data_IF_751892527005
#
_entry.id   IF_751892527005
#
_cell.length_a   1.000
_cell.length_b   1.000
_cell.length_c   1.000
_cell.angle_alpha   90.00
_cell.angle_beta   90.00
_cell.angle_gamma   90.00
#
_symmetry.space_group_name_H-M   'P 1'
#
loop_
_entity.id
_entity.type
_entity.pdbx_description
1 polymer ?
#
# COMPACT_ATOMS: atom_id res chain seq x y z
N UNK A 1 18.00 -11.33 15.99
CA UNK A 1 16.66 -10.39 16.49
C UNK A 1 15.86 -10.57 15.51
N UNK A 2 14.35 -10.00 15.28
CA UNK A 2 13.55 -10.27 14.21
C UNK A 2 14.16 -8.95 13.79
N UNK A 3 14.12 -8.54 12.20
CA UNK A 3 14.49 -7.13 11.63
C UNK A 3 13.49 -6.46 11.77
N UNK A 4 13.42 -5.15 13.03
CA UNK A 4 12.22 -4.25 13.11
C UNK A 4 11.98 -3.40 11.77
N UNK A 5 10.80 -3.57 11.01
CA UNK A 5 10.05 -2.96 10.08
C UNK A 5 10.04 -1.25 10.25
N UNK A 6 11.00 -0.90 9.37
CA UNK A 6 10.29 0.87 9.64
C UNK A 6 8.94 1.49 8.74
N UNK A 7 9.08 2.66 9.52
CA UNK A 7 7.48 2.83 9.25
C UNK A 7 7.76 3.56 7.16
N UNK A 8 8.76 3.95 6.74
CA UNK A 8 9.21 3.81 5.41
C UNK A 8 9.00 2.37 4.38
N UNK A 9 9.60 1.47 5.13
CA UNK A 9 8.84 0.10 4.78
C UNK A 9 7.59 -0.75 4.45
N UNK A 10 6.74 -0.20 5.49
CA UNK A 10 5.25 0.03 5.81
C UNK A 10 4.58 0.33 4.97
N UNK A 11 4.85 1.54 4.04
CA UNK A 11 4.40 2.70 3.11
C UNK A 11 4.89 2.30 2.32
N UNK A 12 6.32 1.91 1.58
CA UNK A 12 6.37 1.26 0.47
C UNK A 12 5.81 -0.09 0.40
N UNK A 13 5.50 -0.96 1.10
CA UNK A 13 4.67 -2.09 0.87
C UNK A 13 3.03 -2.59 0.53
N UNK A 14 2.71 -1.10 1.72
CA UNK A 14 1.30 -0.40 1.06
C UNK A 14 1.04 -0.09 -0.35
N UNK A 15 2.28 0.66 -0.70
CA UNK A 15 2.28 1.19 -2.21
C UNK A 15 1.89 0.18 -3.45
N UNK A 16 2.72 -0.88 -3.20
CA UNK A 16 2.96 -2.02 -3.71
C UNK A 16 1.88 -2.71 -3.44
N UNK A 17 0.98 -2.80 -2.38
CA UNK A 17 -0.08 -3.84 -2.40
C UNK A 17 -1.27 -2.91 -3.51
N UNK A 18 -1.26 -1.47 -3.34
CA UNK A 18 -2.28 -0.79 -3.90
C UNK A 18 -2.09 -1.12 -5.12
N UNK A 19 -0.94 -1.43 -5.97
CA UNK A 19 -0.51 -1.30 -7.11
C UNK A 19 -0.88 -2.55 -7.46
N UNK A 20 -1.25 -3.40 -7.09
CA UNK A 20 -1.44 -4.88 -7.15
C UNK A 20 -0.61 -6.21 -6.73
N UNK A 21 0.44 -5.34 -6.67
CA UNK A 21 1.62 -6.70 -5.94
C UNK A 21 1.09 -7.81 -4.65
N UNK A 22 0.73 -9.27 -4.82
CA UNK A 22 0.74 -9.88 -3.95
C UNK A 22 1.66 -9.71 -2.63
N UNK A 23 1.46 -10.58 -1.66
CA UNK A 23 2.25 -10.70 -0.33
C UNK A 23 3.44 -10.95 -0.42
N UNK A 24 3.28 -12.52 -1.72
CA UNK A 24 4.90 -12.56 -2.14
C UNK A 24 5.58 -12.10 -2.85
N UNK A 25 5.73 -11.40 -3.59
CA UNK A 25 5.80 -10.12 -4.46
C UNK A 25 6.87 -8.68 -3.71
N UNK A 26 5.76 -8.77 -2.57
CA UNK A 26 6.27 -7.76 -1.79
C UNK A 26 7.47 -8.42 -0.55
N UNK A 27 6.77 -9.28 -0.14
CA UNK A 27 8.30 -10.40 0.87
C UNK A 27 9.63 -10.28 0.02
N UNK A 28 9.39 -10.59 -1.16
CA UNK A 28 10.99 -11.11 -2.29
C UNK A 28 11.12 -9.47 -2.37
N UNK A 29 10.46 -8.47 -2.11
CA UNK A 29 11.32 -7.23 -2.85
C UNK A 29 11.54 -6.65 -1.33
N UNK A 30 11.21 -6.87 -1.14
CA UNK A 30 11.63 -6.23 0.68
C UNK A 30 12.89 -6.47 1.58
N UNK A 31 12.64 -8.20 1.04
CA UNK A 31 13.38 -9.29 2.34
C UNK A 31 13.01 -9.90 3.73
N UNK A 32 11.51 -9.76 3.39
CA UNK A 32 10.69 -10.31 4.45
C UNK A 32 10.03 -11.72 4.41
N UNK A 33 9.23 -12.13 5.35
CA UNK A 33 8.55 -13.52 4.76
C UNK A 33 6.79 -12.82 4.69
N UNK A 34 6.50 -13.92 3.63
CA UNK A 34 5.17 -13.12 3.27
C UNK A 34 4.02 -13.20 4.61
N UNK A 35 4.33 -14.42 5.68
CA UNK A 35 3.38 -13.92 7.10
C UNK A 35 3.84 -12.84 7.63
N UNK A 36 4.64 -11.85 7.37
CA UNK A 36 5.35 -10.58 7.63
C UNK A 36 4.53 -9.88 7.27
N UNK A 37 4.42 -9.60 5.92
CA UNK A 37 3.61 -8.83 5.20
C UNK A 37 1.92 -9.11 4.93
N UNK A 38 1.84 -10.03 5.30
CA UNK A 38 0.17 -10.27 6.16
C UNK A 38 0.13 -9.42 7.11
N UNK A 39 0.73 -9.52 8.66
CA UNK A 39 0.69 -9.40 9.66
C UNK A 39 0.62 -7.57 9.15
N UNK A 40 1.87 -7.20 8.36
CA UNK A 40 1.30 -5.75 8.23
C UNK A 40 0.39 -4.86 7.78
N UNK A 41 -0.24 -5.56 7.19
CA UNK A 41 -2.12 -5.23 6.92
C UNK A 41 -2.94 -4.48 8.06
N UNK A 42 -3.09 -4.97 8.94
CA UNK A 42 -3.00 -5.13 10.05
C UNK A 42 -2.99 -4.07 10.87
N UNK A 43 -1.94 -3.53 11.12
CA UNK A 43 -1.35 -1.95 11.74
C UNK A 43 -2.04 -0.66 11.20
N UNK A 44 -2.36 0.15 12.02
CA UNK A 44 -2.98 1.22 12.11
C UNK A 44 -2.50 2.10 10.76
N UNK A 45 -1.11 2.00 10.76
CA UNK A 45 -0.57 2.70 9.87
C UNK A 45 -0.71 2.43 8.37
N UNK A 46 -0.65 1.04 8.25
CA UNK A 46 -1.20 0.14 7.07
C UNK A 46 -3.05 0.76 6.74
N UNK A 47 -3.65 0.64 7.34
CA UNK A 47 -4.79 1.14 7.02
C UNK A 47 -4.88 2.55 6.63
N UNK A 48 -4.20 3.61 7.79
CA UNK A 48 -4.52 4.92 7.02
C UNK A 48 -3.76 5.37 5.89
N UNK A 49 -2.98 4.69 5.91
CA UNK A 49 -2.19 5.31 4.23
C UNK A 49 -2.84 4.73 3.17
N UNK A 50 -3.40 3.85 3.12
CA UNK A 50 -3.92 2.58 2.61
C UNK A 50 -5.13 3.40 2.44
N UNK A 51 -6.16 3.84 3.00
CA UNK A 51 -7.17 5.00 3.45
C UNK A 51 -7.17 6.31 2.31
N UNK A 52 -5.75 6.53 2.59
CA UNK A 52 -5.55 8.36 1.70
C UNK A 52 -5.12 7.87 0.37
N UNK A 53 -4.41 6.46 0.09
CA UNK A 53 -4.09 6.12 -1.15
C UNK A 53 -5.14 6.06 -1.81
N UNK A 54 -6.33 5.28 -1.43
CA UNK A 54 -7.53 4.97 -2.13
C UNK A 54 -8.48 6.35 -2.49
N UNK A 55 -8.29 7.67 -0.90
CA UNK A 55 -9.47 8.50 -1.51
C UNK A 55 -8.35 9.84 -2.62
N UNK A 56 -7.17 9.49 -2.32
CA UNK A 56 -6.53 10.45 -3.52
C UNK A 56 -6.60 9.77 -4.77
N UNK A 57 -6.90 8.08 -4.77
CA UNK A 57 -6.99 7.98 -5.96
C UNK A 57 -8.52 8.60 -7.02
N UNK A 58 -9.54 7.78 -5.84
CA UNK A 58 -10.90 8.64 -6.34
C UNK A 58 -10.94 10.15 -6.64
N UNK A 59 -10.22 11.03 -5.81
CA UNK A 59 -10.23 12.38 -6.15
C UNK A 59 -9.78 12.72 -7.51
N UNK A 60 -8.52 11.78 -7.84
CA UNK A 60 -7.95 11.87 -9.16
C UNK A 60 -8.66 11.59 -10.23
N UNK A 61 -9.84 10.61 -10.07
CA UNK A 61 -10.84 9.69 -10.79
C UNK A 61 -11.74 10.74 -11.31
N UNK A 62 -12.51 11.31 -10.19
CA UNK A 62 -13.69 12.70 -10.30
C UNK A 62 -13.49 13.12 -11.20
N UNK A 63 -11.81 14.29 -11.17
CA UNK A 63 -11.18 15.40 -11.64
C UNK A 63 -11.18 14.93 -13.25
N UNK A 64 -10.85 13.63 -13.64
CA UNK A 64 -10.61 13.15 -14.81
C UNK A 64 -11.86 13.43 -15.93
N UNK A 65 -12.86 12.69 -14.97
CA UNK A 65 -14.61 12.75 -15.44
C UNK A 65 -15.22 14.10 -15.43
N UNK A 66 -14.81 14.95 -14.76
CA UNK A 66 -14.50 16.25 -14.64
C UNK A 66 -14.54 17.22 -16.34
N UNK A 67 -13.29 16.67 -16.69
CA UNK A 67 -12.40 17.25 -17.75
C UNK A 67 -12.80 16.84 -18.92
N UNK A 68 -13.89 15.84 -19.75
CA UNK A 68 -14.05 15.11 -21.03
C UNK A 68 -15.12 16.49 -21.20
N UNK A 69 -15.29 16.91 -22.12
CA UNK A 69 -16.28 17.53 -22.45
C UNK A 69 -16.71 16.12 -23.90
N UNK A 70 -18.24 16.41 -23.76
CA UNK A 70 -19.30 15.38 -24.43
C UNK A 70 -19.26 16.25 -25.76
#
# INVERSE_FOLDING_TARGET
>A
MPKRVSAKQLLTACRMSFDGKSNREIANALDFSETTVSNWRKLDIWQEFEAELIDAYKQKVLNLESVTPS
#
